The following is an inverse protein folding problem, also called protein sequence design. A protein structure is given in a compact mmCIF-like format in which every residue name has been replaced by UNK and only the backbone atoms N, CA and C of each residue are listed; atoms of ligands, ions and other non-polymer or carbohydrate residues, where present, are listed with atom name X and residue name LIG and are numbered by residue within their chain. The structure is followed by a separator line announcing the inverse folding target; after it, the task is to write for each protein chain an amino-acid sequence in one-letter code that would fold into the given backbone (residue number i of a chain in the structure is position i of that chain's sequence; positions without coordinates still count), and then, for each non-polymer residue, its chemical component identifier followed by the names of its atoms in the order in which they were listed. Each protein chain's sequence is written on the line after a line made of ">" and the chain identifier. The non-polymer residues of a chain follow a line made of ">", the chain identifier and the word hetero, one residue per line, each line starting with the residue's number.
data_IF_242281203431
#
_entry.id   IF_242281203431
#
_cell.length_a   1.000
_cell.length_b   1.000
_cell.length_c   1.000
_cell.angle_alpha   90.00
_cell.angle_beta   90.00
_cell.angle_gamma   90.00
#
_symmetry.space_group_name_H-M   'P 1'
#
loop_
_entity.id
_entity.type
_entity.pdbx_description
1 polymer ?
#
# COMPACT_ATOMS: atom_id res chain seq x y z
N UNK A 1 -11.28 20.73 10.51
CA UNK A 1 -11.38 20.53 9.53
C UNK A 1 -10.55 20.90 8.90
N UNK A 2 -9.57 20.78 8.07
CA UNK A 2 -8.45 21.21 6.93
C UNK A 2 -9.40 22.17 5.52
N UNK A 3 -8.50 22.90 5.21
CA UNK A 3 -8.69 23.65 3.98
C UNK A 3 -9.24 22.85 2.79
N UNK A 4 -8.49 21.39 2.49
CA UNK A 4 -8.75 20.83 1.65
C UNK A 4 -9.75 19.60 1.51
N UNK A 5 -10.70 19.63 2.94
CA UNK A 5 -12.03 19.08 3.18
C UNK A 5 -13.03 20.07 2.75
N UNK A 6 -12.59 21.61 3.24
CA UNK A 6 -13.43 22.10 3.19
C UNK A 6 -13.64 22.39 1.57
N UNK A 7 -12.97 22.65 0.32
CA UNK A 7 -12.92 22.42 -1.22
C UNK A 7 -13.45 21.24 -1.69
N UNK A 8 -13.29 20.09 -1.15
CA UNK A 8 -13.62 18.80 -1.21
C UNK A 8 -15.12 18.85 -1.32
N UNK A 9 -15.46 19.02 -0.30
CA UNK A 9 -17.24 19.53 0.09
C UNK A 9 -17.98 20.61 -0.78
N UNK A 10 -17.24 21.29 -1.40
CA UNK A 10 -17.88 22.72 -2.08
C UNK A 10 -18.28 22.00 -3.83
N UNK A 11 -17.90 21.06 -3.90
CA UNK A 11 -18.14 20.33 -5.32
C UNK A 11 -19.33 19.48 -5.22
N UNK A 12 -19.83 19.02 -3.80
CA UNK A 12 -21.00 18.16 -3.86
C UNK A 12 -22.03 19.07 -3.80
N UNK A 13 -23.06 18.34 -4.23
CA UNK A 13 -24.60 19.09 -4.47
C UNK A 13 -25.33 19.57 -2.91
N UNK A 14 -25.60 20.37 -2.11
CA UNK A 14 -25.90 20.90 -0.88
C UNK A 14 -27.67 20.62 -1.21
N UNK A 15 -28.18 19.91 -2.15
CA UNK A 15 -29.79 19.93 -2.10
C UNK A 15 -29.75 18.97 -1.03
N UNK A 16 -31.20 18.75 -0.33
CA UNK A 16 -31.70 17.74 0.54
C UNK A 16 -32.53 16.94 -0.85
N UNK A 17 -32.71 15.74 -0.40
CA UNK A 17 -33.74 15.15 -1.54
C UNK A 17 -35.11 15.24 -0.70
N UNK A 18 -36.15 14.74 -1.60
CA UNK A 18 -37.74 14.83 -1.28
C UNK A 18 -38.09 14.60 0.65
N UNK A 19 -37.34 13.51 0.98
CA UNK A 19 -36.99 13.38 2.62
C UNK A 19 -36.34 13.94 3.74
N UNK A 20 -35.59 15.08 2.99
CA UNK A 20 -35.23 16.03 3.68
C UNK A 20 -33.54 15.54 4.16
N UNK A 21 -33.41 14.31 3.48
CA UNK A 21 -31.81 13.97 3.46
C UNK A 21 -30.79 14.42 2.60
N UNK A 22 -29.84 15.46 3.18
CA UNK A 22 -28.76 16.04 2.36
C UNK A 22 -27.21 14.51 2.70
N UNK A 23 -26.43 15.29 1.54
CA UNK A 23 -25.20 14.85 1.94
C UNK A 23 -24.33 14.93 3.50
N UNK A 24 -24.85 15.86 3.80
CA UNK A 24 -23.99 16.54 4.90
C UNK A 24 -22.35 17.20 4.41
N UNK A 25 -21.54 17.49 5.56
CA UNK A 25 -20.31 18.10 5.47
C UNK A 25 -19.68 16.42 6.07
N UNK A 26 -18.56 16.29 4.58
CA UNK A 26 -17.76 14.86 4.83
C UNK A 26 -16.15 15.64 5.46
N UNK A 27 -16.30 14.99 6.76
CA UNK A 27 -14.97 15.93 7.68
C UNK A 27 -14.13 14.58 8.25
N UNK A 28 -13.84 13.82 7.18
CA UNK A 28 -12.86 12.71 7.31
C UNK A 28 -11.93 12.83 6.00
N UNK A 29 -10.55 11.51 6.44
CA UNK A 29 -9.99 11.33 5.86
C UNK A 29 -10.81 10.43 3.49
N UNK A 30 -10.48 10.67 2.75
CA UNK A 30 -11.69 10.31 1.96
C UNK A 30 -10.18 9.44 1.12
N UNK A 31 -9.66 7.74 1.11
CA UNK A 31 -9.72 7.59 0.46
C UNK A 31 -10.55 6.47 -0.72
N UNK A 32 -10.32 5.67 -1.97
CA UNK A 32 -10.80 5.53 -2.93
C UNK A 32 -12.19 4.85 -2.54
N UNK A 33 -11.81 4.00 -1.26
CA UNK A 33 -13.96 3.04 -0.93
C UNK A 33 -14.22 3.96 -0.15
N UNK A 34 -13.94 4.95 0.52
CA UNK A 34 -14.66 6.30 1.20
C UNK A 34 -15.20 7.07 0.23
N UNK A 35 -14.39 7.46 -1.06
CA UNK A 35 -14.77 7.97 -2.27
C UNK A 35 -15.59 7.63 -3.32
N UNK A 36 -15.68 6.14 -3.07
CA UNK A 36 -16.87 5.42 -3.88
C UNK A 36 -18.21 5.51 -3.06
N UNK A 37 -18.32 5.47 -1.58
CA UNK A 37 -19.15 5.56 -0.48
C UNK A 37 -19.97 7.17 -0.74
N UNK A 38 -19.18 8.07 -0.89
CA UNK A 38 -19.32 9.48 -0.96
C UNK A 38 -20.30 9.68 -2.26
N UNK A 39 -19.86 9.31 -3.56
CA UNK A 39 -20.68 9.10 -4.79
C UNK A 39 -22.02 8.79 -4.95
N UNK A 40 -22.19 7.59 -4.20
CA UNK A 40 -23.04 6.57 -4.14
C UNK A 40 -24.45 7.75 -3.22
N UNK A 41 -24.05 7.85 -2.17
CA UNK A 41 -24.60 8.94 -1.68
C UNK A 41 -25.31 10.00 -1.80
N UNK A 42 -24.44 10.75 -2.80
CA UNK A 42 -24.43 11.83 -3.68
C UNK A 42 -25.42 11.72 -4.98
N UNK A 43 -24.99 10.15 -5.35
CA UNK A 43 -26.37 9.79 -6.41
C UNK A 43 -27.77 10.01 -5.72
N UNK A 44 -27.96 9.16 -4.42
CA UNK A 44 -29.17 8.79 -3.84
C UNK A 44 -30.17 10.50 -3.70
N UNK A 45 -29.04 11.01 -3.25
CA UNK A 45 -29.83 12.47 -2.69
C UNK A 45 -30.04 13.32 -3.97
N UNK A 46 -29.03 13.39 -4.65
CA UNK A 46 -29.11 14.60 -5.98
C UNK A 46 -29.50 14.24 -7.36
N UNK A 47 -29.37 12.72 -7.73
CA UNK A 47 -30.12 12.32 -8.55
C UNK A 47 -28.52 11.99 -9.62
N UNK A 48 -29.10 11.34 -11.03
CA UNK A 48 -27.72 10.95 -12.20
C UNK A 48 -27.26 12.43 -12.66
N UNK A 49 -27.83 13.24 -12.83
CA UNK A 49 -27.37 15.25 -13.54
C UNK A 49 -26.85 15.40 -12.70
N UNK A 50 -26.78 15.71 -11.46
CA UNK A 50 -26.06 16.53 -10.48
C UNK A 50 -24.58 15.66 -10.17
N UNK A 51 -24.85 14.69 -9.90
CA UNK A 51 -23.68 13.47 -9.79
C UNK A 51 -22.44 13.47 -10.26
N UNK A 52 -23.14 13.63 -11.84
CA UNK A 52 -22.24 13.67 -13.42
C UNK A 52 -21.02 14.94 -13.08
N UNK A 53 -21.81 15.84 -13.21
CA UNK A 53 -21.47 17.53 -12.63
C UNK A 53 -20.53 17.27 -11.03
N UNK A 54 -20.75 16.60 -10.52
CA UNK A 54 -19.87 16.39 -9.38
C UNK A 54 -19.01 15.86 -9.57
N UNK A 55 -18.75 14.86 -10.00
CA UNK A 55 -17.89 13.92 -10.63
C UNK A 55 -16.54 14.67 -11.77
N UNK A 56 -17.63 15.38 -12.58
CA UNK A 56 -16.14 16.28 -13.51
C UNK A 56 -15.38 17.59 -12.34
N UNK A 57 -16.40 18.23 -11.83
CA UNK A 57 -15.66 18.80 -10.47
C UNK A 57 -14.93 18.59 -10.20
N UNK A 58 -14.96 17.20 -9.20
CA UNK A 58 -14.07 16.46 -8.53
C UNK A 58 -12.89 15.90 -9.35
N UNK A 59 -12.65 15.75 -10.92
CA UNK A 59 -12.22 15.14 -11.82
C UNK A 59 -10.62 16.61 -11.42
N UNK A 60 -11.34 17.68 -11.84
CA UNK A 60 -10.82 19.19 -12.04
C UNK A 60 -10.55 19.84 -10.78
N UNK A 61 -11.44 19.44 -9.72
CA UNK A 61 -9.97 19.54 -8.36
C UNK A 61 -8.91 18.76 -8.39
N UNK A 62 -9.31 17.70 -8.77
CA UNK A 62 -8.21 16.56 -8.00
C UNK A 62 -6.71 16.69 -9.24
N UNK A 63 -7.35 17.07 -10.54
CA UNK A 63 -5.89 17.64 -11.62
C UNK A 63 -5.18 19.06 -10.96
N UNK A 64 -5.92 20.02 -10.60
CA UNK A 64 -5.45 20.99 -9.95
C UNK A 64 -4.39 21.36 -9.28
N UNK A 65 -5.19 20.07 -7.90
CA UNK A 65 -4.66 20.33 -6.73
C UNK A 65 -3.45 19.08 -6.60
N UNK A 66 -3.28 18.15 -7.75
CA UNK A 66 -2.24 17.27 -7.86
C UNK A 66 -0.83 17.96 -8.90
N UNK A 67 -1.60 19.20 -9.69
CA UNK A 67 -0.18 19.49 -10.96
C UNK A 67 0.41 20.75 -9.21
N UNK A 68 -0.34 21.45 -8.29
CA UNK A 68 -0.25 22.32 -7.84
C UNK A 68 1.00 21.93 -7.07
N UNK A 69 0.59 20.69 -6.20
CA UNK A 69 1.48 20.16 -4.97
C UNK A 69 2.56 19.38 -5.52
N UNK A 70 2.92 19.33 -6.83
CA UNK A 70 3.78 18.71 -7.64
C UNK A 70 4.38 17.44 -7.13
N UNK A 71 3.71 16.35 -6.82
CA UNK A 71 3.88 15.36 -6.26
C UNK A 71 4.34 14.23 -7.51
N UNK A 72 5.54 14.06 -7.60
CA UNK A 72 6.47 12.87 -8.14
C UNK A 72 7.36 12.26 -7.21
N UNK A 73 8.14 11.31 -8.04
CA UNK A 73 8.62 10.23 -7.30
C UNK A 73 9.87 9.61 -7.69
N UNK A 74 10.87 10.27 -7.01
CA UNK A 74 12.22 9.47 -6.81
C UNK A 74 12.82 8.33 -6.36
N UNK A 75 14.24 8.02 -6.80
CA UNK A 75 14.63 6.88 -6.53
C UNK A 75 15.12 7.11 -4.74
N UNK A 76 15.58 8.38 -4.50
CA UNK A 76 15.45 8.77 -3.15
C UNK A 76 14.21 8.45 -2.19
N UNK A 77 13.15 8.49 -2.60
CA UNK A 77 11.99 8.18 -1.75
C UNK A 77 11.56 6.86 -1.99
N UNK A 78 12.15 6.08 -2.47
CA UNK A 78 12.44 4.16 -2.44
C UNK A 78 13.27 4.09 -1.02
N UNK A 79 12.58 4.72 0.11
CA UNK A 79 13.66 3.80 1.65
C UNK A 79 13.22 2.72 1.96
N UNK A 80 14.46 1.90 1.91
CA UNK A 80 14.69 0.65 2.52
C UNK A 80 14.94 1.08 4.14
N UNK A 81 14.01 -0.07 5.00
CA UNK A 81 13.65 -0.15 6.59
C UNK A 81 14.75 -0.63 7.13
N UNK A 82 15.54 -0.01 8.53
CA UNK A 82 16.95 -0.37 8.74
C UNK A 82 16.69 -1.72 9.51
N UNK A 83 15.87 -2.23 9.84
CA UNK A 83 15.67 -3.32 9.96
C UNK A 83 15.57 -4.87 9.12
N UNK A 84 15.21 -4.66 7.97
CA UNK A 84 15.70 -5.82 7.02
C UNK A 84 16.73 -6.66 7.29
N UNK A 85 17.62 -5.80 7.45
CA UNK A 85 18.75 -6.69 7.49
C UNK A 85 18.76 -7.69 9.01
N UNK A 86 18.08 -7.22 9.64
CA UNK A 86 18.35 -8.05 11.46
C UNK A 86 16.82 -9.09 10.83
N UNK A 87 16.00 -8.43 10.19
CA UNK A 87 14.81 -9.53 9.85
C UNK A 87 15.44 -10.77 8.99
N UNK A 88 16.28 -10.41 8.22
CA UNK A 88 17.18 -11.50 7.16
C UNK A 88 17.83 -12.85 7.72
N UNK A 89 18.49 -11.45 9.08
CA UNK A 89 19.66 -12.44 9.45
C UNK A 89 18.78 -13.68 10.72
N UNK A 90 17.41 -12.84 11.41
CA UNK A 90 16.80 -13.93 11.79
C UNK A 90 16.44 -15.36 11.24
N UNK A 91 15.65 -15.27 10.08
CA UNK A 91 14.94 -15.75 8.92
C UNK A 91 16.00 -17.14 9.13
N UNK A 92 17.57 -16.53 8.64
CA UNK A 92 18.44 -17.35 8.00
C UNK A 92 18.70 -18.29 9.44
N UNK A 93 18.73 -18.19 10.28
CA UNK A 93 19.01 -18.67 11.63
C UNK A 93 18.16 -19.55 12.02
N UNK A 94 16.51 -19.16 11.35
CA UNK A 94 15.61 -20.34 11.68
C UNK A 94 15.73 -21.38 10.41
N UNK A 95 16.11 -20.75 9.36
CA UNK A 95 16.35 -21.96 8.43
C UNK A 95 17.91 -22.74 8.73
N UNK A 96 18.47 -22.34 9.43
CA UNK A 96 19.76 -23.55 9.98
C UNK A 96 19.05 -24.43 10.62
N UNK A 97 18.07 -23.86 11.54
CA UNK A 97 17.55 -24.96 12.64
C UNK A 97 16.77 -26.12 11.78
N UNK A 98 15.76 -25.30 10.82
CA UNK A 98 15.15 -26.46 9.97
C UNK A 98 16.23 -27.20 9.00
N UNK A 99 17.22 -27.02 8.49
CA UNK A 99 18.43 -27.56 7.58
C UNK A 99 18.83 -28.50 8.51
N UNK A 100 18.92 -28.56 10.15
CA UNK A 100 19.75 -29.49 10.67
C UNK A 100 18.76 -30.49 11.64
N UNK A 101 17.60 -30.01 11.13
CA UNK A 101 16.27 -31.14 12.07
C UNK A 101 16.08 -32.62 10.40
N UNK A 102 16.09 -31.68 8.85
CA UNK A 102 16.29 -32.02 8.30
C UNK A 102 17.49 -33.47 8.26
N UNK A 103 18.90 -32.73 8.05
CA UNK A 103 19.69 -33.79 8.16
C UNK A 103 20.16 -34.73 9.09
N UNK A 104 19.22 -34.70 10.20
CA UNK A 104 18.81 -35.59 11.40
C UNK A 104 17.76 -36.86 11.11
N UNK A 105 17.00 -36.41 10.48
CA UNK A 105 15.77 -37.27 9.61
C UNK A 105 14.79 -36.93 10.79
N UNK A 106 14.32 -36.05 11.44
CA UNK A 106 13.52 -35.60 12.48
C UNK A 106 12.22 -34.96 11.49
N UNK A 107 12.26 -34.45 10.42
CA UNK A 107 11.58 -34.01 9.26
C UNK A 107 11.35 -34.62 8.10
N UNK A 108 10.63 -34.39 7.11
CA UNK A 108 10.17 -34.65 5.75
C UNK A 108 11.19 -33.72 4.99
N UNK A 109 10.70 -34.35 3.72
CA UNK A 109 11.64 -32.88 2.50
C UNK A 109 10.42 -32.22 2.51
N UNK A 110 9.31 -32.66 2.11
CA UNK A 110 8.06 -32.07 2.08
C UNK A 110 7.50 -30.98 3.59
N UNK A 111 8.04 -31.57 4.73
CA UNK A 111 7.88 -30.42 6.10
C UNK A 111 8.98 -29.57 5.40
N UNK A 112 10.22 -29.73 5.30
CA UNK A 112 11.28 -29.27 5.35
C UNK A 112 11.11 -27.69 4.03
N UNK A 113 10.34 -28.19 2.90
CA UNK A 113 9.83 -27.43 1.99
C UNK A 113 9.07 -26.55 2.57
N UNK A 114 7.75 -26.86 3.11
CA UNK A 114 7.17 -25.86 4.09
C UNK A 114 7.49 -25.48 4.93
N UNK A 115 8.85 -25.75 5.83
CA UNK A 115 8.78 -24.41 6.91
C UNK A 115 9.85 -23.65 6.49
N UNK A 116 10.38 -24.02 5.36
CA UNK A 116 11.14 -23.12 3.92
C UNK A 116 10.22 -21.57 4.00
N UNK A 117 9.60 -22.05 3.32
CA UNK A 117 8.17 -21.20 2.33
C UNK A 117 7.84 -20.11 3.69
N UNK A 118 7.18 -21.05 4.48
CA UNK A 118 6.55 -20.18 6.09
C UNK A 118 7.25 -19.18 6.58
N UNK A 119 8.57 -19.67 6.50
CA UNK A 119 9.76 -18.60 6.81
C UNK A 119 10.07 -17.64 6.52
N UNK A 120 10.11 -17.75 5.03
CA UNK A 120 10.34 -16.47 4.12
C UNK A 120 8.87 -15.45 3.70
N UNK A 121 8.26 -16.52 3.63
CA UNK A 121 6.75 -15.20 3.80
C UNK A 121 6.50 -14.48 4.76
N UNK A 122 6.67 -14.96 6.20
CA UNK A 122 7.01 -14.27 7.59
C UNK A 122 7.99 -13.09 7.14
N UNK A 123 9.14 -13.19 7.28
CA UNK A 123 10.20 -12.32 7.12
C UNK A 123 9.46 -11.61 6.21
N UNK A 124 8.96 -11.61 4.88
CA UNK A 124 8.94 -10.80 3.78
C UNK A 124 7.92 -10.15 4.36
N UNK A 125 6.53 -9.98 4.79
CA UNK A 125 6.04 -9.40 5.98
C UNK A 125 6.21 -8.24 6.70
N UNK A 126 7.22 -9.01 7.66
CA UNK A 126 7.62 -8.36 8.67
C UNK A 126 8.48 -7.19 8.32
N UNK A 127 9.03 -7.44 6.97
CA UNK A 127 9.84 -6.28 6.23
C UNK A 127 8.83 -5.44 5.51
N UNK A 128 8.20 -5.83 4.89
CA UNK A 128 6.79 -4.84 4.30
C UNK A 128 6.12 -3.82 5.81
N UNK A 129 6.05 -4.86 6.79
CA UNK A 129 5.68 -3.77 7.81
C UNK A 129 6.17 -2.55 8.62
N UNK A 130 7.19 -3.23 8.53
CA UNK A 130 8.43 -2.26 8.63
C UNK A 130 8.76 -1.11 7.73
N UNK A 131 8.45 -1.60 6.40
CA UNK A 131 8.77 -0.40 5.20
C UNK A 131 7.67 0.21 5.46
N UNK A 132 6.43 -0.40 5.77
CA UNK A 132 5.29 0.70 5.54
C UNK A 132 5.19 1.99 6.87
N UNK A 133 5.62 1.56 8.21
CA UNK A 133 5.76 2.17 9.10
C UNK A 133 6.95 3.35 9.15
N UNK A 134 8.07 2.95 8.07
CA UNK A 134 9.30 3.73 8.00
C UNK A 134 8.55 4.88 6.70
N UNK A 135 7.90 4.70 5.72
CA UNK A 135 7.37 5.96 4.51
C UNK A 135 5.98 6.39 5.76
N UNK A 136 5.61 5.75 6.35
CA UNK A 136 4.26 6.49 6.92
C UNK A 136 4.54 7.88 7.89
N UNK A 137 5.64 7.61 8.40
CA UNK A 137 6.53 8.27 9.27
C UNK A 137 7.46 9.66 9.30
N UNK A 138 8.25 9.22 7.87
CA UNK A 138 8.71 9.64 6.84
C UNK A 138 10.15 10.07 7.60
N UNK A 139 10.75 9.41 8.44
CA UNK A 139 11.80 9.96 9.60
C UNK A 139 11.74 11.19 9.97
N UNK A 140 10.26 11.34 10.54
CA UNK A 140 10.07 12.85 11.08
C UNK A 140 10.12 14.16 10.30
N UNK A 141 10.34 13.80 8.90
CA UNK A 141 9.74 14.89 8.20
C UNK A 141 8.82 15.13 7.46
N UNK A 142 8.10 16.65 8.21
CA UNK A 142 6.64 17.62 7.84
C UNK A 142 5.64 16.90 6.77
N UNK A 143 6.53 16.32 5.60
CA UNK A 143 6.02 16.35 4.24
C UNK A 143 5.95 14.52 4.31
N UNK A 144 4.54 14.52 4.02
CA UNK A 144 4.76 13.06 4.13
C UNK A 144 5.53 11.61 2.31
N UNK A 145 5.38 10.90 2.71
CA UNK A 145 6.25 10.08 1.81
C UNK A 145 5.38 9.96 0.27
N UNK A 146 5.97 10.70 -0.93
CA UNK A 146 5.34 10.80 -2.14
C UNK A 146 4.96 9.38 -2.65
N UNK A 147 5.64 7.97 -2.12
CA UNK A 147 5.21 6.80 -2.20
C UNK A 147 3.60 6.52 -1.69
N UNK A 148 4.04 6.76 -0.33
CA UNK A 148 3.49 6.28 1.02
C UNK A 148 1.47 6.97 0.08
N UNK A 149 1.79 8.58 0.17
CA UNK A 149 0.67 9.09 -0.55
C UNK A 149 -0.39 8.43 -1.49
N UNK A 150 0.77 7.68 -2.51
CA UNK A 150 -0.15 7.08 -3.94
C UNK A 150 -0.64 6.23 -3.09
N UNK A 151 0.03 5.09 -2.47
CA UNK A 151 -0.62 4.01 -2.58
C UNK A 151 -1.99 3.71 -1.36
N UNK A 152 -1.89 4.55 -0.29
CA UNK A 152 -2.22 4.72 1.16
C UNK A 152 -3.65 5.04 0.53
N UNK A 153 -3.52 6.47 -0.39
CA UNK A 153 -4.61 7.32 -0.79
C UNK A 153 -5.40 6.33 -2.12
N UNK A 154 -4.54 5.25 -2.68
CA UNK A 154 -5.49 4.22 -3.55
C UNK A 154 -5.71 4.87 -5.10
N UNK A 155 -4.74 5.99 -4.96
CA UNK A 155 -4.63 6.54 -6.62
C UNK A 155 -3.53 5.70 -7.62
N UNK A 156 -2.68 5.13 -7.37
CA UNK A 156 -2.16 4.36 -8.06
C UNK A 156 -0.39 3.34 -7.21
N UNK A 157 -0.20 1.94 -7.43
CA UNK A 157 0.07 1.51 -6.81
C UNK A 157 -0.42 0.48 -5.76
N UNK A 158 -0.16 -0.35 -5.42
CA UNK A 158 -0.60 -1.37 -4.18
C UNK A 158 1.12 -1.75 -3.29
N UNK A 159 0.60 -2.39 -1.79
CA UNK A 159 1.64 -2.52 -0.91
C UNK A 159 2.64 -3.54 -1.59
N UNK A 160 2.08 -4.87 -2.06
CA UNK A 160 3.42 -5.35 -2.84
C UNK A 160 3.71 -5.16 -3.92
N UNK A 161 3.73 -3.81 -5.14
CA UNK A 161 4.93 -3.43 -5.59
C UNK A 161 5.59 -2.25 -4.72
N UNK A 162 5.76 -1.70 -3.95
CA UNK A 162 6.08 -1.17 -2.86
C UNK A 162 7.09 -2.01 -1.84
N UNK A 163 6.51 -3.25 -1.29
CA UNK A 163 7.41 -4.59 -1.16
C UNK A 163 7.98 -4.42 -1.88
N UNK A 164 7.89 -4.90 -3.69
CA UNK A 164 9.37 -5.28 -4.41
C UNK A 164 10.13 -4.01 -4.41
N UNK A 165 10.01 -3.26 -4.87
CA UNK A 165 10.67 -2.02 -4.83
C UNK A 165 11.47 -1.56 -3.69
N UNK A 166 11.34 -1.74 -2.57
CA UNK A 166 11.89 -1.21 -1.25
C UNK A 166 12.10 -2.27 -0.20
N UNK A 167 11.44 -2.98 -0.29
CA UNK A 167 11.79 -4.22 0.72
C UNK A 167 12.44 -5.32 0.12
N UNK A 168 11.93 -6.73 -0.39
CA UNK A 168 12.33 -7.43 -0.47
C UNK A 168 11.42 -8.27 -1.59
N UNK A 169 11.44 -8.62 -2.67
CA UNK A 169 11.32 -9.25 -3.69
C UNK A 169 10.22 -10.35 -3.63
N UNK A 170 11.15 -11.38 -2.69
CA UNK A 170 10.61 -12.54 -1.94
C UNK A 170 11.09 -13.69 -2.85
N UNK A 171 9.60 -15.15 -2.39
CA UNK A 171 9.97 -15.93 -3.33
C UNK A 171 8.86 -16.06 -4.26
N UNK A 172 9.76 -16.79 -5.27
CA UNK A 172 9.39 -17.03 -6.82
C UNK A 172 8.27 -18.14 -6.99
N UNK A 173 7.57 -18.11 -8.10
CA UNK A 173 7.00 -19.24 -8.78
C UNK A 173 7.75 -19.64 -9.87
N UNK A 174 7.90 -21.33 -10.42
CA UNK A 174 8.32 -21.49 -11.37
C UNK A 174 6.80 -21.29 -12.50
N UNK A 175 7.08 -21.32 -13.79
CA UNK A 175 6.11 -21.50 -14.90
C UNK A 175 5.09 -23.18 -14.10
N UNK A 176 5.68 -24.31 -13.97
CA UNK A 176 4.82 -24.85 -13.28
C UNK A 176 4.05 -24.80 -11.98
N UNK A 177 3.78 -23.63 -11.16
CA UNK A 177 3.46 -23.53 -10.03
C UNK A 177 4.17 -23.36 -8.98
N UNK A 178 5.18 -23.98 -9.02
CA UNK A 178 6.36 -24.44 -7.81
C UNK A 178 7.10 -23.20 -7.32
N UNK A 179 7.12 -23.09 -6.16
CA UNK A 179 7.73 -22.11 -5.35
C UNK A 179 8.84 -22.15 -5.09
N UNK A 180 9.91 -21.78 -5.63
CA UNK A 180 11.45 -21.68 -5.47
C UNK A 180 11.92 -21.45 -4.00
N UNK A 181 12.55 -22.46 -3.47
CA UNK A 181 12.71 -22.56 -1.94
C UNK A 181 13.71 -21.11 -1.35
N UNK A 182 14.77 -20.70 -2.64
CA UNK A 182 15.50 -19.20 -2.59
C UNK A 182 14.71 -18.19 -2.95
N UNK A 183 14.70 -17.35 -1.77
CA UNK A 183 14.30 -16.23 -2.26
C UNK A 183 15.27 -14.99 -2.87
N UNK A 184 14.26 -13.99 -3.28
CA UNK A 184 14.95 -13.27 -3.91
C UNK A 184 15.16 -12.03 -2.66
N UNK A 185 16.41 -11.80 -1.98
CA UNK A 185 16.46 -10.85 -0.94
C UNK A 185 16.25 -9.39 -1.45
N UNK A 186 16.93 -9.22 -2.24
CA UNK A 186 17.31 -7.90 -2.94
C UNK A 186 16.13 -7.27 -3.40
N UNK A 187 16.04 -5.80 -3.06
CA UNK A 187 14.77 -5.42 -3.70
C UNK A 187 14.95 -4.35 -4.76
N UNK A 188 14.24 -3.74 -5.98
CA UNK A 188 14.66 -3.43 -6.90
C UNK A 188 15.47 -1.73 -7.13
N UNK A 189 15.45 -1.23 -5.87
CA UNK A 189 16.68 -0.15 -5.45
C UNK A 189 17.88 -0.84 -5.26
N UNK A 190 17.88 -1.97 -4.64
CA UNK A 190 19.28 -2.54 -4.72
C UNK A 190 20.09 -3.33 -5.78
N UNK A 191 19.09 -3.49 -6.92
CA UNK A 191 19.72 -3.84 -8.21
C UNK A 191 19.08 -4.97 -8.08
N UNK A 192 19.29 -5.91 -9.87
CA UNK A 192 19.24 -7.39 -9.85
C UNK A 192 19.73 -8.68 -9.51
N UNK A 193 20.40 -8.24 -8.34
CA UNK A 193 21.57 -9.26 -7.77
C UNK A 193 20.73 -10.71 -7.09
#
# INVERSE_FOLDING_TARGET
>A
TTPGRVRFNEIWPRVANAEGISLGFVNETIAKKQLSDVIWRAYQVSGLQSTVNALDSLKHLGFREATRAGVSIGITDMVIPQEKSSELKSAYKQLDVVEKQYRRGIITDGERYNKIIDIWTAAGDQIASALYRTLEYNDGNEVANPLYMMVDSGARGNKQQIKQLSGMRGLMAKPSGEIIERPITSNFREGLS
#
